data_IF_462274357591
#
_entry.id   IF_462274357591
#
_cell.length_a   1.000
_cell.length_b   1.000
_cell.length_c   1.000
_cell.angle_alpha   90.00
_cell.angle_beta   90.00
_cell.angle_gamma   90.00
#
_symmetry.space_group_name_H-M   'P 1'
#
loop_
_entity.id
_entity.type
_entity.pdbx_description
1 polymer ?
#
# COMPACT_ATOMS: atom_id res chain seq x y z
N UNK A 1 44.85 0.51 -52.18
CA UNK A 1 44.58 0.45 -51.20
C UNK A 1 43.60 1.47 -50.68
N UNK A 2 42.66 0.88 -50.60
CA UNK A 2 41.21 1.72 -50.25
C UNK A 2 40.64 1.97 -49.04
N UNK A 3 40.87 3.44 -48.38
CA UNK A 3 39.76 3.95 -47.51
C UNK A 3 38.55 3.20 -47.16
N UNK A 4 38.35 2.92 -45.86
CA UNK A 4 36.99 2.59 -45.05
C UNK A 4 37.15 3.19 -44.00
N UNK A 5 36.94 4.17 -43.38
CA UNK A 5 36.40 4.84 -42.04
C UNK A 5 35.14 4.65 -41.58
N UNK A 6 34.67 3.90 -41.02
CA UNK A 6 33.50 3.25 -40.75
C UNK A 6 33.15 4.51 -39.42
N UNK A 7 32.58 5.26 -39.95
CA UNK A 7 31.94 6.35 -38.55
C UNK A 7 30.52 5.75 -37.86
N UNK A 8 30.94 4.69 -36.54
CA UNK A 8 30.17 4.35 -35.86
C UNK A 8 29.55 5.89 -34.69
N UNK A 9 28.20 5.81 -35.67
CA UNK A 9 27.24 6.78 -35.34
C UNK A 9 26.33 5.91 -33.66
N UNK A 10 26.93 6.42 -32.88
CA UNK A 10 26.21 6.07 -31.68
C UNK A 10 24.77 7.31 -31.40
N UNK A 11 23.66 6.51 -31.90
CA UNK A 11 22.45 7.29 -31.84
C UNK A 11 22.06 7.25 -30.18
N UNK A 12 22.31 8.14 -28.93
CA UNK A 12 22.27 8.48 -27.71
C UNK A 12 20.56 8.90 -28.04
N UNK A 13 19.58 8.02 -28.16
CA UNK A 13 18.88 8.14 -27.89
C UNK A 13 18.63 8.85 -25.83
N UNK A 14 18.43 10.21 -25.52
CA UNK A 14 18.14 10.95 -24.80
C UNK A 14 16.54 10.74 -24.64
N UNK A 15 15.83 9.24 -24.15
CA UNK A 15 14.40 9.16 -23.23
C UNK A 15 14.66 10.04 -22.16
N UNK A 16 13.37 11.10 -22.49
CA UNK A 16 12.87 12.04 -21.36
C UNK A 16 12.76 11.03 -20.07
N UNK A 17 13.40 11.03 -18.92
CA UNK A 17 12.94 10.64 -17.99
C UNK A 17 12.01 11.42 -17.19
N UNK A 18 10.46 11.33 -17.93
CA UNK A 18 9.71 11.22 -16.58
C UNK A 18 9.98 9.96 -15.99
N UNK A 19 9.82 9.91 -14.95
CA UNK A 19 10.33 8.49 -13.87
C UNK A 19 9.02 8.03 -13.77
N UNK A 20 8.57 7.13 -15.08
CA UNK A 20 7.46 6.32 -14.76
C UNK A 20 7.60 5.60 -13.48
N UNK A 21 6.08 5.30 -12.44
CA UNK A 21 5.87 5.30 -11.23
C UNK A 21 6.91 3.44 -11.36
N UNK A 22 7.47 3.00 -10.06
CA UNK A 22 7.79 1.94 -10.29
C UNK A 22 6.99 0.83 -9.91
N UNK A 23 7.87 -0.74 -10.66
CA UNK A 23 6.63 -1.65 -10.37
C UNK A 23 6.07 -1.75 -9.24
N UNK A 24 6.36 -1.22 -8.26
CA UNK A 24 6.31 -1.79 -6.50
C UNK A 24 5.36 -0.80 -6.21
N UNK A 25 5.47 0.58 -6.46
CA UNK A 25 4.88 1.49 -6.13
C UNK A 25 3.30 1.41 -7.22
N UNK A 26 3.42 0.92 -8.25
CA UNK A 26 1.76 0.92 -8.71
C UNK A 26 1.28 -0.29 -8.18
N UNK A 27 1.84 -1.32 -8.01
CA UNK A 27 1.68 -2.24 -7.11
C UNK A 27 0.74 -2.25 -6.03
N UNK A 28 1.16 -0.96 -5.14
CA UNK A 28 0.94 -0.36 -4.07
C UNK A 28 -0.45 -0.04 -4.24
N UNK A 29 -0.36 0.94 -5.23
CA UNK A 29 -1.78 1.97 -5.69
C UNK A 29 -2.61 1.10 -6.45
N UNK A 30 -2.13 0.04 -6.84
CA UNK A 30 -3.35 -1.12 -6.63
C UNK A 30 -4.00 -1.94 -6.26
N UNK A 31 -3.02 -2.86 -5.37
CA UNK A 31 -3.72 -2.95 -3.92
C UNK A 31 -4.14 -2.00 -2.77
N UNK A 32 -4.18 -0.81 -2.98
CA UNK A 32 -4.80 0.31 -2.20
C UNK A 32 -6.29 0.62 -2.62
N UNK A 33 -6.61 0.89 -4.29
CA UNK A 33 -7.92 0.50 -4.93
C UNK A 33 -8.93 -0.45 -4.82
N UNK A 34 -8.11 -1.74 -4.41
CA UNK A 34 -8.67 -3.10 -4.42
C UNK A 34 -9.30 -2.99 -3.31
N UNK A 35 -9.07 -2.78 -2.36
CA UNK A 35 -9.14 -2.51 -0.43
C UNK A 35 -10.60 -1.53 -0.57
N UNK A 36 -10.86 -0.82 -1.47
CA UNK A 36 -11.98 0.20 -1.47
C UNK A 36 -12.98 -0.70 -1.62
N UNK A 37 -13.00 -1.29 -2.69
CA UNK A 37 -14.27 -2.00 -3.74
C UNK A 37 -14.16 -3.44 -2.64
N UNK A 38 -13.25 -3.97 -2.10
CA UNK A 38 -13.49 -4.91 -1.08
C UNK A 38 -13.75 -4.68 0.63
N UNK A 39 -14.31 -3.90 0.93
CA UNK A 39 -14.18 -3.55 2.18
C UNK A 39 -15.75 -2.78 2.15
N UNK A 40 -16.81 -3.15 0.93
CA UNK A 40 -17.90 -2.41 1.28
C UNK A 40 -19.10 -3.06 2.45
N UNK A 41 -19.22 -4.33 2.53
CA UNK A 41 -19.60 -5.27 3.09
C UNK A 41 -19.08 -4.61 4.77
N UNK A 42 -17.90 -5.16 4.71
CA UNK A 42 -17.49 -4.04 5.95
C UNK A 42 -17.63 -3.15 6.98
N UNK A 43 -17.57 -2.36 5.90
CA UNK A 43 -17.99 -0.86 6.13
C UNK A 43 -19.58 -0.60 6.68
N UNK A 44 -20.62 -1.66 5.78
CA UNK A 44 -22.02 -1.50 6.42
C UNK A 44 -22.33 -2.48 7.31
N UNK A 45 -21.19 -3.20 7.49
CA UNK A 45 -21.06 -3.95 8.95
C UNK A 45 -21.05 -3.02 10.42
N UNK A 46 -20.26 -1.97 9.87
CA UNK A 46 -19.40 -1.02 11.37
C UNK A 46 -19.84 0.11 11.19
N UNK A 47 -21.03 0.56 10.89
CA UNK A 47 -21.86 1.52 9.54
C UNK A 47 -21.35 2.59 11.15
N UNK A 48 -22.01 2.55 12.28
CA UNK A 48 -21.82 2.97 14.18
C UNK A 48 -20.46 3.65 13.82
N UNK A 49 -19.42 2.67 13.99
CA UNK A 49 -17.79 2.76 14.22
C UNK A 49 -17.21 3.92 13.53
N UNK A 50 -18.08 3.71 12.10
CA UNK A 50 -17.50 4.85 11.01
C UNK A 50 -17.80 6.31 11.19
N UNK A 51 -19.61 6.07 11.87
CA UNK A 51 -19.84 7.26 11.85
C UNK A 51 -18.90 8.00 12.82
N UNK A 52 -18.93 7.25 13.97
CA UNK A 52 -18.30 7.92 14.93
C UNK A 52 -16.69 8.56 14.59
N UNK A 53 -16.14 7.54 13.56
CA UNK A 53 -15.12 8.49 13.16
C UNK A 53 -15.04 9.41 12.56
N UNK A 54 -16.18 9.53 11.10
CA UNK A 54 -16.12 10.67 11.20
C UNK A 54 -16.73 11.99 11.94
N UNK A 55 -17.61 11.77 12.63
CA UNK A 55 -18.32 12.67 13.52
C UNK A 55 -17.16 13.15 14.60
N UNK A 56 -15.93 12.46 14.53
CA UNK A 56 -15.00 12.82 15.45
C UNK A 56 -13.82 13.94 14.93
N UNK A 57 -13.63 15.43 15.35
CA UNK A 57 -13.14 16.16 14.85
C UNK A 57 -11.42 15.96 14.29
N UNK A 58 -11.31 15.16 15.60
CA UNK A 58 -9.51 14.79 15.48
C UNK A 58 -9.73 13.51 14.82
N UNK A 59 -10.40 13.06 13.78
CA UNK A 59 -10.17 12.18 12.88
C UNK A 59 -10.73 12.63 11.15
N UNK A 60 -10.45 14.38 11.10
CA UNK A 60 -11.05 14.38 9.88
C UNK A 60 -9.74 15.54 9.38
N UNK A 61 -8.58 15.64 10.16
CA UNK A 61 -7.77 16.49 9.15
C UNK A 61 -6.72 16.06 8.34
N UNK A 62 -6.20 16.17 7.24
CA UNK A 62 -5.45 15.90 6.28
C UNK A 62 -4.28 14.92 6.74
N UNK A 63 -4.09 15.44 7.51
CA UNK A 63 -2.68 14.99 8.39
C UNK A 63 -2.79 13.11 8.46
N UNK A 64 -3.63 12.75 8.78
CA UNK A 64 -4.01 11.08 8.81
C UNK A 64 -3.38 9.77 8.48
N UNK A 65 -1.59 10.70 7.72
CA UNK A 65 -0.77 9.59 7.27
C UNK A 65 -0.71 9.01 8.50
N UNK A 66 -0.98 9.30 9.90
CA UNK A 66 -0.79 9.32 11.32
C UNK A 66 -1.85 9.16 12.02
N UNK A 67 -3.19 8.79 11.58
CA UNK A 67 -4.11 9.46 12.83
C UNK A 67 -3.64 8.84 14.32
N UNK A 68 -4.05 9.77 14.65
CA UNK A 68 -4.07 9.60 16.37
C UNK A 68 -4.56 7.96 16.84
N UNK A 69 -3.68 7.35 17.65
CA UNK A 69 -4.20 5.93 18.34
C UNK A 69 -5.75 5.49 18.60
N UNK A 70 -6.01 7.14 18.82
CA UNK A 70 -7.85 7.27 18.96
C UNK A 70 -8.65 7.01 17.75
N UNK A 71 -8.31 7.65 16.65
CA UNK A 71 -8.73 8.05 15.23
C UNK A 71 -8.79 5.90 14.83
N UNK A 72 -7.28 5.55 14.79
CA UNK A 72 -7.08 3.93 14.53
C UNK A 72 -8.20 3.20 15.17
N UNK A 73 -7.85 2.91 16.33
CA UNK A 73 -8.88 2.70 17.18
C UNK A 73 -10.33 1.97 17.20
N UNK A 74 -10.86 3.10 16.98
CA UNK A 74 -12.42 3.23 16.50
C UNK A 74 -12.74 2.36 15.28
N UNK A 75 -11.97 2.46 14.33
CA UNK A 75 -12.22 1.84 13.01
C UNK A 75 -11.60 0.88 13.06
N UNK A 76 -10.71 -0.19 14.36
CA UNK A 76 -10.38 -1.22 13.81
C UNK A 76 -10.53 -2.75 13.46
N UNK A 77 -11.87 -2.75 14.10
CA UNK A 77 -12.73 -3.82 13.98
C UNK A 77 -12.93 -3.96 12.45
N UNK A 78 -13.68 -2.73 12.09
CA UNK A 78 -14.14 -2.38 10.70
C UNK A 78 -12.83 -2.75 9.36
N UNK A 79 -11.28 -2.54 9.71
CA UNK A 79 -10.38 -2.52 9.11
C UNK A 79 -9.93 -4.15 9.20
N UNK A 80 -9.71 -4.72 10.89
CA UNK A 80 -9.77 -5.93 10.56
C UNK A 80 -10.93 -6.88 9.63
N UNK A 81 -11.84 -6.61 9.57
CA UNK A 81 -12.55 -7.51 8.47
C UNK A 81 -12.43 -6.97 7.01
N UNK A 82 -12.35 -6.19 6.81
CA UNK A 82 -11.49 -5.84 5.26
C UNK A 82 -10.30 -6.80 5.47
N UNK A 83 -9.33 -6.59 6.04
CA UNK A 83 -7.97 -7.82 6.09
C UNK A 83 -8.58 -9.25 6.27
N UNK A 84 -9.64 -9.37 6.80
CA UNK A 84 -10.03 -10.97 6.62
C UNK A 84 -10.66 -11.08 5.46
N UNK A 85 -11.41 -9.98 4.57
CA UNK A 85 -12.52 -10.27 3.43
C UNK A 85 -10.96 -10.82 1.85
N UNK A 86 -9.87 -9.97 2.06
CA UNK A 86 -9.28 -9.90 1.31
C UNK A 86 -8.17 -10.71 1.67
N UNK A 87 -8.33 -11.87 2.52
CA UNK A 87 -7.77 -13.27 3.13
C UNK A 87 -6.31 -12.24 3.41
N UNK A 88 -6.00 -11.23 3.82
CA UNK A 88 -4.40 -10.99 4.49
C UNK A 88 -4.66 -11.30 6.21
N UNK A 89 -5.29 -12.10 6.63
CA UNK A 89 -5.60 -12.22 8.13
C UNK A 89 -5.51 -14.15 8.08
N UNK A 90 -4.42 -14.10 9.03
CA UNK A 90 -4.03 -15.99 9.33
C UNK A 90 -5.16 -16.17 10.59
N UNK A 91 -5.49 -18.02 10.33
CA UNK A 91 -6.55 -18.15 11.87
C UNK A 91 -5.91 -18.19 13.43
N UNK A 92 -4.38 -17.75 13.49
CA UNK A 92 -4.24 -16.88 14.21
C UNK A 92 -4.42 -15.19 14.72
N UNK A 93 -4.77 -14.88 13.65
CA UNK A 93 -5.87 -13.56 14.35
C UNK A 93 -4.53 -12.29 13.42
N UNK A 94 -3.58 -12.70 12.96
CA UNK A 94 -2.13 -12.21 12.82
C UNK A 94 -2.47 -11.94 11.51
N UNK A 95 -1.73 -10.46 10.60
CA UNK A 95 -1.93 -10.11 9.34
C UNK A 95 -0.63 -11.21 9.21
N UNK A 96 -1.09 -11.66 7.86
CA UNK A 96 -0.41 -12.30 6.36
C UNK A 96 0.53 -11.60 5.67
N UNK A 97 1.66 -11.34 6.00
CA UNK A 97 2.74 -10.28 5.54
C UNK A 97 3.43 -11.27 4.22
N UNK A 98 3.17 -12.70 4.16
CA UNK A 98 2.94 -13.60 3.22
C UNK A 98 2.84 -13.79 2.13
N UNK A 99 1.67 -14.23 2.19
CA UNK A 99 0.21 -13.57 1.17
C UNK A 99 0.25 -11.93 0.98
N UNK A 100 0.37 -11.19 1.62
CA UNK A 100 0.04 -9.82 1.19
C UNK A 100 1.14 -9.16 0.06
N UNK A 101 2.97 -9.62 0.12
CA UNK A 101 3.80 -9.61 -0.87
C UNK A 101 3.61 -10.36 -2.01
N UNK A 102 2.67 -12.02 -1.50
CA UNK A 102 3.17 -13.01 -2.87
C UNK A 102 1.52 -12.23 -3.65
N UNK A 103 0.60 -12.63 -3.29
CA UNK A 103 -0.61 -12.82 -3.69
C UNK A 103 -1.32 -10.72 -4.12
N UNK A 104 -0.87 -10.06 -2.99
CA UNK A 104 -1.32 -8.91 -3.19
C UNK A 104 -0.52 -7.82 -3.66
N UNK A 105 0.83 -7.76 -3.84
CA UNK A 105 1.76 -7.33 -4.47
C UNK A 105 2.38 -8.04 -5.59
N UNK A 106 1.76 -9.39 -6.08
CA UNK A 106 1.93 -9.81 -6.92
C UNK A 106 3.85 -10.40 -6.91
N UNK A 107 4.59 -10.17 -5.98
CA UNK A 107 6.30 -10.10 -5.54
C UNK A 107 6.54 -8.82 -6.19
N UNK A 108 6.15 -7.63 -7.03
CA UNK A 108 6.52 -6.52 -7.43
C UNK A 108 7.49 -6.06 -6.79
N UNK A 109 7.33 -5.94 -5.78
CA UNK A 109 8.26 -5.23 -4.48
C UNK A 109 9.50 -5.88 -3.65
N UNK A 110 9.59 -7.44 -4.19
CA UNK A 110 10.78 -8.37 -3.51
C UNK A 110 11.90 -7.61 -4.10
N UNK A 111 12.57 -7.20 -4.90
CA UNK A 111 13.62 -6.50 -4.96
C UNK A 111 13.61 -5.15 -4.87
N UNK A 112 12.72 -4.17 -4.46
CA UNK A 112 12.78 -2.59 -4.30
C UNK A 112 13.06 -2.58 -3.15
N UNK A 113 14.58 -1.89 -2.32
CA UNK A 113 14.83 -1.41 -2.01
C UNK A 113 14.71 -0.22 -0.83
N UNK A 114 13.63 0.68 -1.22
CA UNK A 114 12.74 1.23 -0.80
C UNK A 114 11.83 0.68 0.06
N UNK A 115 10.85 -0.45 -0.55
CA UNK A 115 9.97 -1.33 0.11
C UNK A 115 10.42 -1.99 1.11
N UNK A 116 11.59 -3.08 1.00
CA UNK A 116 12.45 -3.67 2.20
C UNK A 116 12.88 -2.79 3.30
N UNK A 117 13.54 -1.63 3.08
CA UNK A 117 13.44 -0.75 4.21
C UNK A 117 12.36 -0.14 4.69
N UNK A 118 11.44 0.61 3.95
CA UNK A 118 10.20 0.62 5.16
C UNK A 118 9.12 -0.40 5.65
N UNK A 119 9.43 -1.56 4.83
CA UNK A 119 8.30 -2.42 5.50
C UNK A 119 7.78 -2.58 7.03
N UNK A 120 9.47 -2.83 7.50
CA UNK A 120 8.91 -3.29 8.94
C UNK A 120 8.08 -2.37 9.83
N UNK A 121 9.10 -1.03 9.43
CA UNK A 121 8.71 0.01 10.06
C UNK A 121 7.22 0.06 9.87
N UNK A 122 6.23 0.32 8.76
CA UNK A 122 5.54 0.67 8.45
C UNK A 122 4.48 -0.03 8.91
N UNK A 123 4.61 -1.60 8.62
CA UNK A 123 4.19 -3.00 8.81
C UNK A 123 3.97 -2.59 10.73
N UNK A 124 4.71 -2.48 11.08
CA UNK A 124 4.28 -2.66 12.90
C UNK A 124 3.36 -1.23 12.89
N UNK A 125 3.98 0.23 12.40
CA UNK A 125 2.88 1.44 12.75
C UNK A 125 1.54 0.68 12.14
N UNK A 126 1.09 0.58 11.45
CA UNK A 126 -0.12 0.62 10.55
C UNK A 126 -0.98 -0.98 10.95
N UNK A 127 -0.17 -2.33 11.32
CA UNK A 127 -0.89 -3.53 11.49
C UNK A 127 -1.36 -3.15 12.80
N UNK A 128 -0.73 -2.76 13.85
CA UNK A 128 -1.47 -2.34 14.99
C UNK A 128 -3.15 -2.39 14.59
N UNK A 129 -3.41 -1.75 14.02
CA UNK A 129 -5.14 -1.14 13.80
C UNK A 129 -5.40 -1.86 12.71
N UNK A 130 -4.73 -2.86 11.50
CA UNK A 130 -5.53 -3.36 10.35
C UNK A 130 -5.22 -2.26 9.09
N UNK A 131 -4.77 -1.07 9.60
CA UNK A 131 -4.94 -0.30 8.58
C UNK A 131 -4.09 -0.16 7.19
N UNK A 132 -4.82 -1.30 6.34
CA UNK A 132 -3.74 -1.99 5.19
C UNK A 132 -4.02 -0.49 4.29
N UNK A 133 -4.66 0.15 4.13
CA UNK A 133 -4.63 1.49 2.99
C UNK A 133 -3.26 2.73 3.41
N UNK A 134 -3.08 2.36 5.04
CA UNK A 134 -2.47 3.41 5.58
C UNK A 134 -0.88 2.37 5.15
N UNK A 135 -1.04 1.05 5.10
CA UNK A 135 0.17 0.22 4.80
C UNK A 135 0.62 0.71 3.80
N UNK A 136 -0.34 0.69 2.47
CA UNK A 136 0.18 0.18 1.28
C UNK A 136 0.82 2.28 1.27
N UNK A 137 0.22 2.98 2.06
CA UNK A 137 0.57 4.75 1.63
C UNK A 137 1.90 4.62 2.25
N UNK A 138 2.10 4.42 3.19
CA UNK A 138 3.51 4.34 3.81
C UNK A 138 4.78 3.63 3.21
N UNK A 139 4.19 2.66 2.45
CA UNK A 139 5.13 1.71 1.78
C UNK A 139 5.62 2.30 -0.39
N UNK A 140 4.73 3.40 -0.35
CA UNK A 140 4.66 3.95 -1.53
C UNK A 140 5.88 5.48 -1.72
#
# INVERSE_FOLDING_TARGET
MSRGLVLLIVAAAAASTQAAWSACTTALYEAREALKTAGSACLSQYSADIEKYVANPNCTSSDLWYGEDTCNAIVANAMKCIVKAVKLLKADNTFDDAAFKATTLKNKCSADAKFIAAYPKCRNHTMKYWRLDQLCNCLT
#
